data_IF_599382105224
#
_entry.id   IF_599382105224
#
_cell.length_a   1.000
_cell.length_b   1.000
_cell.length_c   1.000
_cell.angle_alpha   90.00
_cell.angle_beta   90.00
_cell.angle_gamma   90.00
#
_symmetry.space_group_name_H-M   'P 1'
#
loop_
_entity.id
_entity.type
_entity.pdbx_description
1 polymer ?
#
# COMPACT_ATOMS: atom_id res chain seq x y z
N UNK A 1 -1.15 14.15 13.42
CA UNK A 1 -0.66 13.95 11.71
C UNK A 1 0.65 13.67 12.20
N UNK A 2 1.36 13.10 11.43
CA UNK A 2 3.07 12.69 11.52
C UNK A 2 3.26 13.95 10.07
N UNK A 3 4.35 13.79 9.96
CA UNK A 3 5.20 14.76 9.19
C UNK A 3 5.38 14.20 8.06
N UNK A 4 5.31 12.97 7.88
CA UNK A 4 5.06 12.26 6.18
C UNK A 4 3.46 12.45 5.79
N UNK A 5 2.44 12.17 6.54
CA UNK A 5 1.02 12.61 6.07
C UNK A 5 0.58 14.13 5.93
N UNK A 6 1.46 15.19 6.68
CA UNK A 6 1.50 16.01 6.34
C UNK A 6 1.81 16.55 5.01
N UNK A 7 3.08 15.89 4.46
CA UNK A 7 3.74 16.20 3.50
C UNK A 7 2.92 15.60 2.04
N UNK A 8 2.16 14.30 2.18
CA UNK A 8 1.70 13.69 1.31
C UNK A 8 0.21 14.56 1.34
N UNK A 9 -0.24 15.05 1.79
CA UNK A 9 -1.81 16.23 1.89
C UNK A 9 -1.32 17.35 0.99
N UNK A 10 0.20 18.23 1.42
CA UNK A 10 0.41 19.41 0.99
C UNK A 10 0.87 18.78 -0.63
N UNK A 11 1.59 17.92 -0.67
CA UNK A 11 1.62 17.37 -2.25
C UNK A 11 0.07 17.01 -3.18
N UNK A 12 -0.93 16.17 -2.28
CA UNK A 12 -1.80 15.74 -2.89
C UNK A 12 -2.35 17.10 -3.47
N UNK A 13 -3.17 18.42 -2.04
CA UNK A 13 -3.60 19.55 -2.70
C UNK A 13 -3.46 20.37 -3.82
N UNK A 14 -1.59 20.25 -3.79
CA UNK A 14 -0.89 20.89 -5.04
C UNK A 14 -1.29 20.40 -6.54
N UNK A 15 -1.64 19.16 -6.14
CA UNK A 15 -1.58 17.96 -7.32
C UNK A 15 -3.12 18.06 -7.85
N UNK A 16 -4.17 18.65 -6.64
CA UNK A 16 -5.60 19.09 -7.57
C UNK A 16 -5.37 20.15 -8.10
N UNK A 17 -4.30 21.21 -7.75
CA UNK A 17 -4.18 22.22 -8.58
C UNK A 17 -4.18 22.18 -10.06
N UNK A 18 -3.28 21.05 -10.63
CA UNK A 18 -2.08 20.69 -11.58
C UNK A 18 -1.37 19.77 -11.66
N UNK A 19 -0.84 18.80 -12.69
CA UNK A 19 0.24 18.16 -12.87
C UNK A 19 1.06 18.52 -13.11
N UNK A 20 2.43 18.08 -12.19
CA UNK A 20 3.72 19.01 -12.38
C UNK A 20 5.09 17.81 -13.01
N UNK A 21 4.67 16.98 -13.60
CA UNK A 21 5.33 15.93 -14.55
C UNK A 21 6.82 15.93 -13.79
N UNK A 22 7.98 15.95 -14.51
CA UNK A 22 9.21 15.43 -14.16
C UNK A 22 10.23 16.60 -13.65
N UNK A 23 10.94 16.05 -12.35
CA UNK A 23 11.16 17.32 -11.49
C UNK A 23 12.40 17.11 -12.00
N UNK A 24 13.64 17.36 -12.82
CA UNK A 24 14.82 17.73 -13.43
C UNK A 24 15.65 18.25 -12.52
N UNK A 25 15.14 19.03 -11.26
CA UNK A 25 16.01 20.00 -10.15
C UNK A 25 16.08 19.14 -9.40
N UNK A 26 15.56 18.84 -9.34
CA UNK A 26 15.56 17.88 -7.61
C UNK A 26 16.47 16.78 -7.37
N UNK A 27 17.64 17.09 -5.99
CA UNK A 27 18.79 16.08 -6.37
C UNK A 27 18.35 14.55 -6.16
N UNK A 28 17.06 14.51 -5.82
CA UNK A 28 16.65 12.95 -5.55
C UNK A 28 16.12 12.26 -7.09
N UNK A 29 16.33 13.53 -8.17
CA UNK A 29 15.98 12.60 -9.35
C UNK A 29 17.15 11.93 -10.32
N UNK A 30 16.26 11.06 -10.87
CA UNK A 30 15.24 9.93 -10.87
C UNK A 30 15.31 9.69 -9.65
N UNK A 31 13.98 9.52 -8.83
CA UNK A 31 14.12 9.05 -7.64
C UNK A 31 13.80 7.02 -7.78
N UNK A 32 13.08 6.82 -9.20
CA UNK A 32 12.17 5.51 -9.75
C UNK A 32 13.14 5.02 -10.87
N UNK A 33 12.58 5.94 -12.07
CA UNK A 33 12.84 5.74 -13.27
C UNK A 33 13.36 7.75 -14.45
N UNK A 34 14.13 7.56 -15.34
CA UNK A 34 13.98 8.55 -16.47
C UNK A 34 12.92 9.39 -17.08
N UNK A 35 12.51 10.43 -16.72
CA UNK A 35 11.38 10.73 -17.42
C UNK A 35 9.94 10.86 -16.33
N UNK A 36 10.01 10.08 -15.04
CA UNK A 36 9.30 9.89 -14.15
C UNK A 36 8.28 11.29 -13.94
N UNK A 37 6.52 10.56 -13.62
CA UNK A 37 6.01 11.86 -12.85
C UNK A 37 6.37 12.27 -11.65
N UNK A 38 6.51 13.44 -10.98
CA UNK A 38 6.80 14.02 -9.81
C UNK A 38 5.64 14.40 -8.82
N UNK A 39 4.17 14.18 -9.30
CA UNK A 39 3.51 15.00 -8.51
C UNK A 39 3.08 14.12 -7.27
N UNK A 40 3.20 13.06 -7.42
CA UNK A 40 3.06 12.27 -5.83
C UNK A 40 4.71 12.12 -5.20
N UNK A 41 5.65 12.84 -5.27
CA UNK A 41 6.80 12.64 -4.81
C UNK A 41 6.43 11.93 -3.13
N UNK A 42 5.46 12.19 -2.26
CA UNK A 42 4.50 11.57 -1.36
C UNK A 42 3.63 11.22 -2.10
N UNK A 43 3.63 10.01 -1.36
CA UNK A 43 2.05 8.71 -1.98
C UNK A 43 1.25 9.48 -0.91
N UNK A 44 0.22 9.53 -1.66
CA UNK A 44 -1.21 9.57 -0.97
C UNK A 44 -1.30 8.05 -0.24
N UNK A 45 -1.07 7.20 -0.83
CA UNK A 45 -1.80 5.58 -0.03
C UNK A 45 -0.35 4.92 0.17
N UNK A 46 0.71 5.87 0.79
CA UNK A 46 1.77 5.18 1.80
C UNK A 46 1.62 4.98 3.24
N UNK A 47 1.48 3.67 3.74
CA UNK A 47 1.69 2.19 3.43
C UNK A 47 1.15 1.69 2.53
N UNK A 48 1.07 1.32 1.20
CA UNK A 48 0.11 0.29 0.13
C UNK A 48 0.05 -0.79 1.04
N UNK A 49 0.76 -1.57 1.26
CA UNK A 49 1.44 -2.82 1.78
C UNK A 49 1.19 -3.90 0.62
N UNK A 50 1.22 -3.54 -0.65
CA UNK A 50 0.71 -4.08 -1.59
C UNK A 50 2.17 -4.45 -2.66
N UNK A 51 2.13 -5.36 -2.71
CA UNK A 51 3.95 -6.03 -3.03
C UNK A 51 3.62 -6.04 -4.53
N UNK A 52 2.76 -5.90 -5.13
CA UNK A 52 2.47 -6.04 -6.77
C UNK A 52 2.87 -4.59 -7.13
N UNK A 53 2.65 -3.79 -6.29
CA UNK A 53 3.52 -2.33 -6.92
C UNK A 53 5.19 -1.95 -6.47
N UNK A 54 5.49 -3.25 -6.58
CA UNK A 54 6.70 -3.18 -6.22
C UNK A 54 7.58 -2.78 -4.70
N UNK A 55 6.94 -2.44 -3.52
CA UNK A 55 6.96 -1.84 -2.27
C UNK A 55 7.11 -3.31 -1.53
N UNK A 56 8.23 -3.19 -0.27
CA UNK A 56 7.94 -4.02 0.49
C UNK A 56 8.25 -3.95 1.69
N UNK A 57 7.83 -4.50 2.53
CA UNK A 57 8.20 -4.57 4.09
C UNK A 57 9.69 -5.03 4.52
N UNK A 58 10.68 -3.66 5.24
CA UNK A 58 11.93 -4.22 5.50
C UNK A 58 11.63 -3.52 7.08
N UNK A 59 13.11 -4.42 7.51
CA UNK A 59 13.18 -4.10 8.73
C UNK A 59 14.74 -3.10 8.53
N UNK A 60 14.73 -1.50 9.70
CA UNK A 60 15.44 -0.67 9.80
C UNK A 60 15.75 -0.58 11.27
N UNK A 61 17.18 -0.03 11.57
CA UNK A 61 17.10 0.30 12.93
C UNK A 61 16.15 0.79 13.50
N UNK A 62 15.35 1.44 13.07
CA UNK A 62 14.11 2.75 13.60
C UNK A 62 13.07 1.52 13.77
N UNK A 63 13.44 0.46 13.00
CA UNK A 63 11.65 -0.45 13.45
C UNK A 63 11.44 -0.72 11.65
N UNK A 64 10.20 -1.24 11.38
CA UNK A 64 9.49 -1.82 10.34
C UNK A 64 8.98 -0.50 9.21
N UNK A 65 9.64 -0.49 8.29
CA UNK A 65 9.37 0.65 7.00
C UNK A 65 8.44 -0.30 5.98
N UNK A 66 7.61 0.42 4.89
CA UNK A 66 7.03 0.06 3.58
C UNK A 66 8.21 0.55 2.76
N UNK A 67 9.03 0.25 2.62
CA UNK A 67 10.02 0.54 1.50
C UNK A 67 8.93 0.65 -0.22
N UNK A 68 8.83 1.70 -0.60
CA UNK A 68 8.13 1.85 -1.84
C UNK A 68 9.59 2.06 -3.27
N UNK A 69 10.70 1.43 -2.92
CA UNK A 69 12.07 2.36 -3.65
C UNK A 69 11.85 1.46 -5.37
N UNK A 70 11.57 0.39 -5.20
CA UNK A 70 10.53 -0.58 -6.39
C UNK A 70 9.24 -0.11 -6.66
N UNK A 71 8.54 0.72 -6.70
CA UNK A 71 7.21 1.14 -7.25
C UNK A 71 7.77 2.39 -8.41
N UNK A 72 6.83 1.69 -9.30
CA UNK A 72 6.79 3.07 -10.67
C UNK A 72 5.32 3.78 -10.44
N UNK A 73 4.70 2.91 -9.76
CA UNK A 73 2.88 2.91 -10.23
C UNK A 73 2.91 4.37 -10.07
N UNK A 74 2.72 5.24 -8.75
CA UNK A 74 2.25 6.36 -8.86
C UNK A 74 3.33 8.03 -9.70
N UNK A 75 4.42 7.11 -10.27
CA UNK A 75 5.29 7.99 -11.23
C UNK A 75 5.04 7.77 -12.38
N UNK A 76 4.06 6.92 -13.08
CA UNK A 76 3.52 6.94 -14.04
C UNK A 76 2.56 7.84 -14.65
N UNK A 77 2.49 8.96 -15.13
CA UNK A 77 2.09 10.29 -15.93
C UNK A 77 0.44 9.70 -15.31
N UNK A 78 -0.08 8.08 -16.28
CA UNK A 78 -1.50 8.04 -16.39
C UNK A 78 -2.08 7.86 -14.55
N UNK A 79 -1.64 7.32 -14.05
CA UNK A 79 -1.63 6.75 -12.98
C UNK A 79 -1.78 8.45 -11.86
N UNK A 80 -0.48 9.24 -12.35
CA UNK A 80 -1.28 10.18 -11.44
C UNK A 80 -2.16 11.19 -11.83
N UNK A 81 -2.54 11.20 -13.30
CA UNK A 81 -3.88 11.74 -13.97
C UNK A 81 -4.93 11.33 -13.12
N UNK A 82 -5.24 9.90 -13.05
CA UNK A 82 -6.32 9.04 -11.80
C UNK A 82 -5.86 9.19 -11.14
N UNK A 83 -5.24 9.38 -9.86
CA UNK A 83 -5.49 9.50 -8.75
C UNK A 83 -5.68 10.90 -8.24
N UNK A 84 -5.28 12.00 -9.24
CA UNK A 84 -6.11 13.10 -8.75
C UNK A 84 -7.44 13.53 -9.49
N UNK A 85 -8.37 12.58 -10.36
CA UNK A 85 -9.28 12.53 -10.64
C UNK A 85 -9.74 11.73 -9.48
N UNK A 86 -9.77 10.24 -8.79
CA UNK A 86 -10.51 10.02 -8.03
C UNK A 86 -10.31 10.62 -6.70
N UNK A 87 -9.11 10.90 -6.31
CA UNK A 87 -9.39 12.24 -4.94
C UNK A 87 -9.52 13.35 -4.88
N UNK A 88 -9.72 14.19 -6.13
CA UNK A 88 -10.24 15.23 -6.39
C UNK A 88 -11.55 15.17 -5.92
N UNK A 89 -12.04 14.11 -6.64
CA UNK A 89 -13.45 13.53 -6.33
C UNK A 89 -14.45 13.73 -4.82
N UNK A 90 -13.58 13.99 -4.05
CA UNK A 90 -13.67 14.09 -2.46
C UNK A 90 -13.34 15.65 -1.98
N UNK A 91 -13.77 16.13 -1.14
CA UNK A 91 -13.54 17.42 0.00
C UNK A 91 -12.16 17.56 0.51
N UNK A 92 -11.91 18.56 0.40
CA UNK A 92 -10.64 18.86 0.85
C UNK A 92 -10.37 18.15 2.56
N UNK A 93 -11.81 18.62 3.31
CA UNK A 93 -12.04 18.12 4.70
C UNK A 93 -11.78 16.58 4.88
N UNK A 94 -12.74 15.93 3.88
CA UNK A 94 -12.95 14.74 3.97
C UNK A 94 -11.21 13.84 3.70
N UNK A 95 -10.59 14.49 2.97
CA UNK A 95 -9.37 14.19 2.52
C UNK A 95 -8.16 13.89 3.95
N UNK A 96 -8.57 15.27 4.63
CA UNK A 96 -7.68 15.09 5.88
C UNK A 96 -8.05 14.62 7.11
N UNK A 97 -9.58 14.59 6.87
CA UNK A 97 -10.13 13.28 8.78
C UNK A 97 -10.21 11.98 8.14
N UNK A 98 -10.12 11.71 7.01
CA UNK A 98 -9.91 10.14 6.12
C UNK A 98 -8.65 9.17 6.74
N UNK A 99 -8.58 7.92 7.41
CA UNK A 99 -7.63 6.86 7.73
C UNK A 99 -7.10 6.21 6.57
N UNK A 100 -6.46 5.49 7.10
CA UNK A 100 -5.59 4.43 6.27
C UNK A 100 -6.51 4.11 5.63
N UNK A 101 -8.10 3.06 5.78
CA UNK A 101 -8.19 2.16 4.90
C UNK A 101 -9.31 2.75 4.13
N UNK A 102 -9.77 4.19 4.66
CA UNK A 102 -9.89 4.99 3.17
C UNK A 102 -9.42 5.04 2.01
N UNK A 103 -8.08 5.34 2.05
CA UNK A 103 -6.54 5.53 0.83
C UNK A 103 -6.64 3.86 0.94
N UNK A 104 -6.26 2.70 1.10
CA UNK A 104 -6.20 1.54 0.83
C UNK A 104 -7.61 1.28 -0.08
N UNK A 105 -8.76 1.28 0.21
CA UNK A 105 -10.07 0.99 -0.90
C UNK A 105 -9.40 2.16 -1.50
N UNK A 106 -9.86 3.29 -1.71
CA UNK A 106 -9.85 4.04 -3.17
C UNK A 106 -8.71 3.42 -3.79
N UNK A 107 -7.67 2.83 -3.38
CA UNK A 107 -6.30 1.94 -4.30
C UNK A 107 -6.28 1.26 -4.98
N UNK A 108 -7.12 0.13 -3.96
CA UNK A 108 -7.76 -1.14 -4.27
C UNK A 108 -8.82 -1.34 -5.45
N UNK A 109 -9.67 -0.04 -5.35
CA UNK A 109 -10.92 0.40 -6.57
C UNK A 109 -10.25 0.87 -7.96
N UNK A 110 -9.04 1.56 -7.81
CA UNK A 110 -8.06 1.86 -8.76
C UNK A 110 -7.25 0.94 -9.72
N UNK A 111 -6.91 -0.11 -8.87
CA UNK A 111 -5.96 -1.17 -9.50
C UNK A 111 -6.79 -2.69 -9.55
N UNK A 112 -7.75 -2.79 -9.11
CA UNK A 112 -8.59 -3.91 -8.97
C UNK A 112 -9.91 -3.98 -9.76
N UNK A 113 -10.44 -2.77 -9.46
CA UNK A 113 -12.10 -2.09 -10.06
C UNK A 113 -12.53 -2.51 -8.87
N UNK A 114 -12.34 -2.99 -8.11
CA UNK A 114 -13.23 -3.54 -6.40
C UNK A 114 -12.26 -3.19 -5.40
N UNK A 115 -13.00 -2.71 -3.79
CA UNK A 115 -12.24 -3.46 -2.85
C UNK A 115 -12.34 -4.98 -3.00
N UNK A 116 -11.40 -5.49 -2.54
CA UNK A 116 -11.00 -6.84 -2.33
C UNK A 116 -10.61 -7.63 -0.48
N UNK A 117 -9.89 -6.18 -0.18
CA UNK A 117 -9.77 -6.62 1.30
C UNK A 117 -11.12 -7.16 1.99
N UNK A 118 -10.52 -7.95 3.45
CA UNK A 118 -12.32 -8.39 3.83
C UNK A 118 -12.18 -8.00 5.86
N UNK A 119 -12.88 -7.48 5.81
CA UNK A 119 -12.46 -7.37 7.72
C UNK A 119 -12.66 -8.90 8.25
N UNK A 120 -11.69 -8.89 8.96
CA UNK A 120 -12.41 -10.06 10.42
C UNK A 120 -11.84 -9.41 11.74
N UNK A 121 -13.32 -9.47 12.26
CA UNK A 121 -13.32 -9.45 13.67
C UNK A 121 -13.32 -7.61 13.36
N UNK A 122 -11.96 -7.16 14.12
CA UNK A 122 -11.25 -5.48 13.87
C UNK A 122 -10.48 -5.91 13.26
N UNK A 123 -10.20 -6.74 12.34
CA UNK A 123 -8.83 -6.60 11.74
C UNK A 123 -8.64 -6.39 10.40
N UNK A 124 -8.30 -6.06 9.21
CA UNK A 124 -8.45 -5.66 8.04
C UNK A 124 -7.43 -6.52 7.29
N UNK A 125 -8.12 -7.51 6.48
CA UNK A 125 -6.97 -8.99 5.78
C UNK A 125 -6.88 -8.14 4.09
N UNK A 126 -6.00 -8.24 3.77
CA UNK A 126 -5.62 -7.62 2.27
C UNK A 126 -4.90 -8.71 1.60
N UNK A 127 -4.60 -9.88 2.59
CA UNK A 127 -4.58 -11.08 1.49
C UNK A 127 -5.12 -11.39 0.35
N UNK A 128 -6.01 -11.35 0.15
CA UNK A 128 -7.40 -10.93 -1.01
C UNK A 128 -6.97 -10.17 -2.35
N UNK A 129 -6.51 -9.30 -1.57
CA UNK A 129 -5.66 -8.22 -2.97
C UNK A 129 -4.43 -8.67 -3.32
N UNK A 130 -3.54 -8.98 -2.87
CA UNK A 130 -2.06 -9.05 -2.85
C UNK A 130 -1.97 -10.52 -3.61
N UNK A 131 -3.36 -11.47 -2.92
CA UNK A 131 -3.04 -12.71 -3.78
C UNK A 131 -4.05 -12.86 -4.98
N UNK A 132 -3.82 -11.89 -5.29
CA UNK A 132 -5.54 -11.63 -6.87
C UNK A 132 -4.43 -11.98 -7.99
N UNK A 133 -5.28 -13.21 -8.36
CA UNK A 133 -4.60 -13.76 -10.12
C UNK A 133 -3.30 -14.59 -9.87
N UNK A 134 -2.64 -14.59 -8.81
CA UNK A 134 -1.38 -15.55 -8.33
C UNK A 134 -1.39 -16.71 -8.95
N UNK A 135 -0.09 -17.44 -9.25
CA UNK A 135 -0.01 -19.05 -9.22
C UNK A 135 -0.04 -19.12 -8.26
N UNK A 136 -0.39 -20.38 -7.39
CA UNK A 136 -0.38 -20.64 -6.14
C UNK A 136 -0.71 -22.61 -5.79
N UNK A 137 0.35 -22.65 -4.95
CA UNK A 137 0.45 -24.06 -4.13
C UNK A 137 -0.02 -23.85 -3.39
N UNK A 138 -1.10 -25.25 -2.72
CA UNK A 138 -1.40 -25.49 -1.52
C UNK A 138 -0.67 -25.87 -0.59
N UNK A 139 -0.23 -25.73 0.55
CA UNK A 139 0.88 -25.90 1.53
C UNK A 139 0.11 -26.33 3.34
N UNK A 140 1.04 -27.18 4.40
CA UNK A 140 -0.14 -27.52 5.58
C UNK A 140 0.14 -26.33 6.38
N UNK A 141 1.54 -25.56 6.42
CA UNK A 141 1.97 -24.55 7.86
C UNK A 141 1.96 -23.10 7.10
N UNK A 142 1.88 -22.29 7.48
CA UNK A 142 1.76 -20.69 6.89
C UNK A 142 2.06 -19.69 8.01
N UNK A 143 2.90 -18.68 7.87
CA UNK A 143 2.43 -18.04 8.68
C UNK A 143 2.40 -16.44 7.68
N UNK A 144 1.62 -15.68 8.08
CA UNK A 144 1.25 -14.00 7.29
C UNK A 144 1.93 -13.22 8.75
N UNK A 145 1.27 -12.10 8.39
CA UNK A 145 2.12 -10.88 8.64
C UNK A 145 0.55 -10.47 9.17
N UNK A 146 0.80 -10.01 10.98
CA UNK A 146 -0.34 -8.93 11.23
C UNK A 146 0.49 -7.27 11.40
N UNK A 147 -0.18 -6.53 11.02
CA UNK A 147 0.67 -5.18 10.57
C UNK A 147 0.13 -4.45 11.62
N UNK A 148 0.55 -3.27 12.54
CA UNK A 148 -0.22 -2.22 13.54
C UNK A 148 0.18 -0.72 12.54
N UNK A 149 -0.87 0.10 12.44
CA UNK A 149 -0.53 0.82 12.02
C UNK A 149 -1.08 1.95 12.82
N UNK A 150 -0.41 3.12 13.10
CA UNK A 150 -0.63 4.79 13.79
C UNK A 150 -0.08 5.66 12.98
N UNK A 151 -1.64 6.72 12.66
CA UNK A 151 -1.22 7.63 11.84
C UNK A 151 -0.65 7.23 10.24
N UNK A 152 -0.90 6.01 9.59
CA UNK A 152 0.00 5.57 8.35
C UNK A 152 1.54 5.06 8.65
N UNK A 153 1.84 5.48 10.33
CA UNK A 153 3.08 4.88 10.07
C UNK A 153 3.27 3.42 11.07
N UNK A 154 3.93 2.56 10.50
CA UNK A 154 4.04 1.27 10.87
C UNK A 154 4.65 1.16 12.04
N UNK A 155 4.01 1.04 12.96
CA UNK A 155 4.70 0.69 14.40
C UNK A 155 4.88 -0.77 14.98
N UNK A 156 4.08 -1.65 14.91
CA UNK A 156 4.53 -2.98 15.17
C UNK A 156 4.38 -4.25 13.73
N UNK A 157 4.74 -5.24 13.69
CA UNK A 157 4.76 -6.16 12.80
C UNK A 157 5.07 -7.75 13.43
N UNK A 158 3.30 -8.78 13.56
CA UNK A 158 3.68 -9.61 14.41
C UNK A 158 3.38 -10.69 13.20
N UNK A 159 4.45 -11.95 13.51
CA UNK A 159 4.07 -13.20 12.40
C UNK A 159 2.60 -13.84 13.06
N UNK A 160 1.72 -14.26 12.51
CA UNK A 160 0.57 -14.63 13.40
C UNK A 160 0.21 -16.39 11.92
N UNK A 161 -0.61 -17.04 12.55
CA UNK A 161 -0.73 -18.56 11.71
C UNK A 161 -2.32 -18.70 11.53
N UNK A 162 -2.87 -17.80 12.24
CA UNK A 162 -4.58 -17.78 12.54
C UNK A 162 -4.97 -16.09 11.89
N UNK A 163 -5.59 -16.07 11.52
CA UNK A 163 -6.33 -14.47 11.06
C UNK A 163 -7.22 -14.02 12.04
N UNK A 164 -7.52 -14.85 12.78
CA UNK A 164 -8.39 -14.67 14.52
C UNK A 164 -7.86 -14.47 15.63
N UNK A 165 -5.99 -14.26 15.46
CA UNK A 165 -5.18 -14.00 16.26
C UNK A 165 -4.70 -12.07 16.20
N UNK A 166 -5.45 -11.44 14.80
CA UNK A 166 -5.28 -10.37 14.75
C UNK A 166 -6.02 -9.35 15.69
N UNK A 167 -5.54 -8.58 16.31
CA UNK A 167 -6.55 -7.74 17.06
C UNK A 167 -6.43 -6.18 16.34
N UNK A 168 -7.38 -5.62 15.86
CA UNK A 168 -7.41 -3.91 15.20
C UNK A 168 -5.95 -3.86 14.13
N UNK A 169 -5.59 -5.11 13.41
CA UNK A 169 -4.23 -4.86 12.30
C UNK A 169 -4.80 -5.04 11.04
N UNK A 170 -3.78 -5.16 10.16
CA UNK A 170 -3.52 -5.31 8.84
C UNK A 170 -3.14 -6.42 8.64
N UNK A 171 -3.71 -7.11 7.59
CA UNK A 171 -3.26 -8.92 7.94
C UNK A 171 -2.52 -8.50 6.41
N UNK A 172 -1.35 -8.84 6.39
CA UNK A 172 -0.84 -9.19 4.54
C UNK A 172 -0.30 -10.65 4.33
N UNK A 173 0.39 -10.79 3.31
CA UNK A 173 1.21 -12.44 2.96
C UNK A 173 2.76 -12.12 3.66
N UNK A 174 3.07 -13.19 4.03
CA UNK A 174 4.26 -12.65 4.41
C UNK A 174 5.15 -13.13 3.11
N UNK A 175 6.17 -12.32 2.83
CA UNK A 175 6.90 -12.23 1.94
C UNK A 175 8.69 -13.05 2.12
N UNK A 176 8.90 -14.24 1.42
CA UNK A 176 9.76 -14.80 1.58
C UNK A 176 10.69 -14.87 -0.13
N UNK A 177 11.66 -13.37 -0.04
CA UNK A 177 11.92 -13.77 -1.84
C UNK A 177 11.38 -12.94 -2.70
N UNK A 178 10.89 -14.47 -3.98
CA UNK A 178 10.01 -14.48 -5.00
C UNK A 178 8.26 -15.24 -4.46
N UNK A 179 8.14 -15.16 -3.00
CA UNK A 179 7.09 -15.92 -2.77
C UNK A 179 6.36 -15.23 -1.59
N UNK A 180 5.22 -15.86 -1.73
CA UNK A 180 4.05 -14.64 -1.16
C UNK A 180 3.18 -16.25 -0.04
N UNK A 181 3.33 -16.01 1.15
CA UNK A 181 3.11 -17.07 2.02
C UNK A 181 1.36 -16.32 2.47
N UNK A 182 0.30 -17.16 2.52
CA UNK A 182 -0.44 -16.74 3.13
C UNK A 182 -2.11 -17.84 2.89
N UNK A 183 -3.36 -16.89 2.93
CA UNK A 183 -4.89 -17.43 3.03
C UNK A 183 -5.39 -16.92 1.74
N UNK A 184 -5.72 -18.02 1.38
CA UNK A 184 -6.52 -17.49 -0.42
C UNK A 184 -8.35 -17.23 -0.12
N UNK A 185 -8.72 -16.76 -1.18
CA UNK A 185 -10.42 -16.39 -0.81
C UNK A 185 -11.31 -17.86 -0.26
N UNK A 186 -10.82 -19.07 -0.47
CA UNK A 186 -11.13 -20.05 -0.36
C UNK A 186 -11.05 -20.54 1.48
N UNK A 187 -9.86 -19.76 1.82
CA UNK A 187 -9.58 -20.00 3.19
C UNK A 187 -8.34 -20.98 3.24
N UNK A 188 -7.89 -21.82 1.83
CA UNK A 188 -6.45 -22.51 1.77
C UNK A 188 -5.17 -21.59 1.96
N UNK A 189 -4.31 -22.59 3.18
CA UNK A 189 -3.51 -21.80 3.22
C UNK A 189 -2.12 -22.32 2.02
N UNK A 190 -1.67 -21.10 1.14
CA UNK A 190 -0.79 -20.90 -0.19
C UNK A 190 0.36 -20.51 0.11
N UNK A 191 1.60 -20.99 -0.69
CA UNK A 191 2.27 -20.28 -1.21
C UNK A 191 1.82 -19.44 -2.73
N UNK A 192 2.30 -18.95 -2.53
CA UNK A 192 2.00 -18.09 -4.40
C UNK A 192 3.07 -17.34 -5.10
N UNK A 193 3.83 -17.53 -6.36
CA UNK A 193 4.92 -16.87 -6.66
C UNK A 193 4.35 -15.07 -6.88
N UNK A 194 5.39 -14.30 -6.73
CA UNK A 194 5.34 -12.79 -6.90
C UNK A 194 4.95 -12.02 -8.02
#
# INVERSE_FOLDING_TARGET
MNENREKTLIELFRALDGIYGPNYECKYYPCHFYGQDCTFCYCPFYPCLIYDLGGELILTEDGYIWSCKGCNWVHEKENAEEIIYRLGSYPKQRLVEEDWFFFSRVLQEMIYGRELGVWVGSSYNLMPAILRGKECEEVENIEFLAVTLEDFEIVDVRRISNVEDADSEIIIPLKIGGELYGIDNSGRKVMCKL
#
